data_IF_531566363021
#
_entry.id   IF_531566363021
#
_cell.length_a   1.000
_cell.length_b   1.000
_cell.length_c   1.000
_cell.angle_alpha   90.00
_cell.angle_beta   90.00
_cell.angle_gamma   90.00
#
_symmetry.space_group_name_H-M   'P 1'
#
loop_
_entity.id
_entity.type
_entity.pdbx_description
1 polymer ?
#
# COMPACT_ATOMS: atom_id res chain seq x y z
N UNK A 1 10.68 56.89 -0.01
CA UNK A 1 10.91 55.98 0.66
C UNK A 1 9.76 54.48 0.73
N UNK A 2 9.56 53.77 0.35
CA UNK A 2 8.84 52.66 0.26
C UNK A 2 9.64 51.44 1.28
N UNK A 3 9.04 51.42 2.63
CA UNK A 3 9.33 50.09 3.18
C UNK A 3 8.49 49.39 2.40
N UNK A 4 9.50 48.19 2.19
CA UNK A 4 8.94 46.45 1.95
C UNK A 4 8.64 46.05 2.98
N UNK A 5 7.41 45.70 3.53
CA UNK A 5 6.67 45.19 4.05
C UNK A 5 7.06 43.55 4.26
N UNK A 6 7.82 42.61 5.27
CA UNK A 6 7.85 41.12 5.34
C UNK A 6 6.28 40.75 4.36
N UNK A 7 6.54 39.87 3.64
CA UNK A 7 5.39 38.81 3.08
C UNK A 7 5.52 37.76 4.46
N UNK A 8 4.62 37.97 4.99
CA UNK A 8 3.94 36.69 6.38
C UNK A 8 4.04 36.09 5.80
N UNK A 9 4.62 34.99 5.81
CA UNK A 9 4.56 33.20 5.82
C UNK A 9 3.19 33.19 5.75
N UNK A 10 2.83 32.69 4.22
CA UNK A 10 1.88 31.63 4.01
C UNK A 10 1.18 30.77 4.76
N UNK A 11 0.06 30.40 5.39
CA UNK A 11 -0.08 29.15 6.25
C UNK A 11 -1.15 28.18 5.66
N UNK A 12 -1.53 28.76 4.60
CA UNK A 12 -2.10 27.90 3.36
C UNK A 12 -1.17 26.18 2.84
N UNK A 13 -0.09 26.38 3.28
CA UNK A 13 0.45 25.85 2.69
C UNK A 13 0.69 24.27 3.84
N UNK A 14 0.12 23.95 5.05
CA UNK A 14 0.49 23.51 5.55
C UNK A 14 -0.34 21.92 5.76
N UNK A 15 -2.17 22.57 5.49
CA UNK A 15 -3.13 21.26 5.52
C UNK A 15 -2.74 20.25 4.43
N UNK A 16 -2.70 20.86 3.09
CA UNK A 16 -2.30 20.31 1.85
C UNK A 16 -1.24 18.88 1.79
N UNK A 17 -0.30 19.73 2.46
CA UNK A 17 0.62 18.39 2.61
C UNK A 17 0.44 17.21 3.43
N UNK A 18 0.13 17.36 4.52
CA UNK A 18 -0.61 16.52 5.38
C UNK A 18 -1.61 15.15 4.68
N UNK A 19 -2.30 15.57 3.90
CA UNK A 19 -2.74 14.66 3.30
C UNK A 19 -2.40 13.82 2.58
N UNK A 20 -1.63 14.53 1.54
CA UNK A 20 -0.73 13.97 0.62
C UNK A 20 0.27 12.92 1.73
N UNK A 21 1.11 13.11 2.69
CA UNK A 21 1.96 12.53 3.16
C UNK A 21 0.85 10.95 3.73
N UNK A 22 -0.70 11.31 4.32
CA UNK A 22 -1.14 10.48 4.78
C UNK A 22 -1.92 9.60 2.98
N UNK A 23 -1.68 9.72 2.09
CA UNK A 23 -1.95 9.02 1.17
C UNK A 23 -0.91 8.18 0.63
N UNK A 24 0.12 8.69 0.57
CA UNK A 24 1.82 8.24 0.29
C UNK A 24 2.36 7.37 1.57
N UNK A 25 1.93 7.66 2.55
CA UNK A 25 2.19 6.90 3.76
C UNK A 25 1.08 5.13 3.76
N UNK A 26 0.00 5.75 3.59
CA UNK A 26 -0.74 4.12 3.10
C UNK A 26 -0.54 3.60 1.40
N UNK A 27 0.00 4.17 0.45
CA UNK A 27 0.07 3.77 -0.65
C UNK A 27 1.19 2.80 -0.26
N UNK A 28 2.42 3.22 0.47
CA UNK A 28 3.85 2.81 0.88
C UNK A 28 3.53 1.49 1.46
N UNK A 29 2.58 1.81 2.62
CA UNK A 29 2.22 0.63 3.85
C UNK A 29 1.38 -0.79 2.59
N UNK A 30 0.50 -0.37 2.26
CA UNK A 30 -0.44 -0.97 0.64
C UNK A 30 0.74 -2.04 -0.44
N UNK A 31 2.04 -1.36 -0.28
CA UNK A 31 3.03 -2.53 -0.92
C UNK A 31 3.61 -3.32 -0.30
N UNK A 32 2.99 -3.55 0.80
CA UNK A 32 3.41 -4.66 2.23
C UNK A 32 3.20 -6.22 1.07
N UNK A 33 2.09 -6.39 0.91
CA UNK A 33 1.79 -7.43 0.11
C UNK A 33 2.42 -7.95 -1.05
N UNK A 34 3.27 -7.33 -1.78
CA UNK A 34 3.81 -7.28 -2.85
C UNK A 34 5.56 -7.55 -2.27
N UNK A 35 5.90 -6.75 -1.68
CA UNK A 35 7.06 -7.30 -0.89
C UNK A 35 6.75 -8.37 0.08
N UNK A 36 6.13 -8.95 0.75
CA UNK A 36 5.73 -10.24 1.16
C UNK A 36 5.68 -11.57 0.07
N UNK A 37 5.05 -11.21 -1.10
CA UNK A 37 5.03 -11.81 -2.08
C UNK A 37 6.81 -12.33 -2.83
N UNK A 38 7.47 -11.23 -3.07
CA UNK A 38 8.66 -10.93 -3.50
C UNK A 38 9.62 -12.21 -2.77
N UNK A 39 9.58 -11.65 -1.05
CA UNK A 39 10.23 -12.30 -0.38
C UNK A 39 9.86 -13.93 -0.30
N UNK A 40 8.87 -14.01 -0.03
CA UNK A 40 8.29 -15.33 -0.64
C UNK A 40 8.87 -16.31 -1.47
N UNK A 41 8.74 -15.65 -2.59
CA UNK A 41 9.30 -16.30 -4.01
C UNK A 41 10.83 -16.58 -4.04
N UNK A 42 11.35 -15.97 -3.26
CA UNK A 42 12.78 -15.42 -2.90
C UNK A 42 13.27 -16.79 -1.78
N UNK A 43 12.83 -16.66 -0.80
CA UNK A 43 12.89 -17.84 -0.12
C UNK A 43 12.48 -18.98 -0.59
N UNK A 44 11.23 -19.70 -1.38
CA UNK A 44 11.03 -20.86 -1.99
C UNK A 44 11.65 -20.83 -3.35
N UNK A 45 12.11 -19.93 -3.92
CA UNK A 45 13.28 -19.87 -5.07
C UNK A 45 14.78 -20.72 -4.64
N UNK A 46 15.18 -20.22 -3.59
CA UNK A 46 16.15 -20.57 -3.24
C UNK A 46 16.14 -22.68 -2.74
N UNK A 47 14.96 -22.68 -1.76
CA UNK A 47 14.76 -24.29 -1.57
C UNK A 47 14.73 -25.26 -2.63
N UNK A 48 13.80 -24.91 -3.97
CA UNK A 48 13.74 -25.53 -5.02
C UNK A 48 14.91 -26.01 -5.83
N UNK A 49 16.17 -25.17 -5.77
CA UNK A 49 17.46 -24.48 -6.66
C UNK A 49 18.25 -25.56 -5.54
N UNK A 50 17.91 -25.82 -4.17
CA UNK A 50 18.63 -26.83 -3.66
C UNK A 50 18.79 -28.35 -3.66
N UNK A 51 17.04 -28.79 -4.05
CA UNK A 51 16.76 -29.58 -4.21
C UNK A 51 16.62 -30.08 -5.64
N UNK A 52 16.61 -29.81 -6.73
CA UNK A 52 17.16 -29.55 -8.08
C UNK A 52 18.60 -30.11 -8.04
N UNK A 53 19.57 -29.60 -7.40
CA UNK A 53 21.42 -29.68 -7.08
C UNK A 53 21.44 -31.40 -6.65
N UNK A 54 20.59 -32.13 -5.96
CA UNK A 54 20.30 -33.41 -5.76
C UNK A 54 20.83 -33.44 -4.17
N UNK A 55 20.80 -32.11 -3.16
CA UNK A 55 20.62 -32.06 -1.68
C UNK A 55 19.80 -32.83 -1.05
N UNK A 56 19.31 -33.11 -0.22
CA UNK A 56 18.45 -33.88 0.47
C UNK A 56 18.09 -32.72 1.88
N UNK A 57 17.57 -32.12 1.19
CA UNK A 57 16.69 -31.01 2.43
C UNK A 57 15.83 -31.72 3.16
N UNK A 58 16.19 -31.25 4.78
CA UNK A 58 15.44 -31.77 5.63
C UNK A 58 13.96 -31.30 5.84
N UNK A 59 12.97 -32.52 6.17
CA UNK A 59 11.65 -31.70 6.30
C UNK A 59 11.64 -30.99 7.07
N UNK A 60 12.35 -30.52 8.34
CA UNK A 60 12.60 -29.53 9.09
C UNK A 60 12.77 -28.25 8.41
N UNK A 61 13.75 -28.45 7.48
CA UNK A 61 14.17 -26.58 7.34
C UNK A 61 13.12 -26.39 6.09
N UNK A 62 12.28 -26.98 4.98
CA UNK A 62 11.29 -26.87 4.48
C UNK A 62 10.27 -26.35 5.36
N UNK A 63 9.94 -26.94 6.76
CA UNK A 63 9.04 -26.39 7.49
C UNK A 63 9.24 -25.01 8.18
N UNK A 64 10.56 -25.00 8.35
CA UNK A 64 10.37 -23.07 8.98
C UNK A 64 11.20 -22.25 7.79
N UNK A 65 10.97 -22.39 6.04
CA UNK A 65 11.11 -21.61 4.97
C UNK A 65 9.67 -21.19 5.22
N UNK A 66 8.94 -22.56 5.19
CA UNK A 66 6.87 -22.22 5.31
C UNK A 66 6.55 -21.23 6.35
N UNK A 67 7.31 -21.44 7.27
CA UNK A 67 7.08 -20.81 8.93
C UNK A 67 7.45 -19.25 8.71
N UNK A 68 8.72 -18.96 8.44
CA UNK A 68 9.20 -17.49 7.80
C UNK A 68 8.17 -16.96 6.45
N UNK A 69 7.97 -17.65 5.87
CA UNK A 69 6.64 -17.20 4.51
C UNK A 69 5.66 -16.34 5.15
N UNK A 70 5.11 -17.48 5.76
CA UNK A 70 3.61 -17.26 6.92
C UNK A 70 3.85 -16.24 7.22
N UNK A 71 4.88 -15.95 8.52
CA UNK A 71 5.22 -15.23 9.58
C UNK A 71 5.11 -13.65 8.52
N UNK A 72 6.04 -13.57 7.43
CA UNK A 72 5.72 -12.44 6.81
C UNK A 72 5.15 -11.83 5.79
N UNK A 73 4.06 -12.57 5.34
CA UNK A 73 2.95 -12.45 4.46
C UNK A 73 1.63 -12.25 5.53
N UNK A 74 2.15 -12.41 7.14
CA UNK A 74 1.01 -11.42 7.81
C UNK A 74 1.28 -10.36 8.14
N UNK A 75 2.51 -10.15 8.40
CA UNK A 75 2.52 -8.83 8.62
C UNK A 75 2.40 -8.00 7.37
N UNK A 76 2.82 -8.40 6.12
CA UNK A 76 2.71 -7.66 4.91
C UNK A 76 1.40 -7.19 4.40
N UNK A 77 0.37 -8.46 4.83
CA UNK A 77 -1.30 -8.31 4.62
C UNK A 77 -1.93 -7.27 6.22
N UNK A 78 -1.47 -7.26 7.11
CA UNK A 78 -1.83 -6.29 8.46
C UNK A 78 -1.00 -4.50 7.88
N UNK A 79 0.17 -4.50 6.86
CA UNK A 79 0.23 -3.44 6.98
C UNK A 79 -0.17 -2.93 5.76
N UNK A 80 -0.71 -3.90 4.80
CA UNK A 80 -1.65 -3.38 3.93
C UNK A 80 -3.05 -2.61 4.19
N UNK A 81 -3.60 -3.63 5.13
CA UNK A 81 -4.96 -3.84 6.09
C UNK A 81 -4.95 -2.21 6.27
N UNK A 82 -4.08 -1.63 7.28
CA UNK A 82 -3.41 -0.73 7.95
C UNK A 82 -3.35 0.56 6.73
N UNK A 83 -2.70 0.45 5.92
CA UNK A 83 -2.39 1.07 4.57
C UNK A 83 -3.55 1.75 4.03
N UNK A 84 -4.55 0.73 3.90
CA UNK A 84 -5.61 0.92 2.92
C UNK A 84 -6.76 1.78 4.19
N UNK A 85 -6.85 1.49 5.26
CA UNK A 85 -7.49 2.30 6.08
C UNK A 85 -6.80 3.83 6.08
N UNK A 86 -5.77 4.09 6.13
CA UNK A 86 -5.05 5.66 5.88
C UNK A 86 -5.22 5.86 4.52
N UNK A 87 -4.94 5.48 3.25
CA UNK A 87 -5.33 5.90 2.07
C UNK A 87 -7.24 6.09 2.10
N UNK A 88 -7.90 5.87 2.74
CA UNK A 88 -9.66 5.75 2.70
C UNK A 88 -9.90 7.10 3.63
N UNK A 89 -8.98 7.36 5.09
CA UNK A 89 -8.73 8.82 5.68
C UNK A 89 -7.92 9.46 4.35
N UNK A 90 -6.95 9.67 4.45
CA UNK A 90 -6.48 10.60 3.08
C UNK A 90 -7.26 11.09 1.99
N UNK A 91 -8.05 10.31 1.20
CA UNK A 91 -9.14 10.27 0.61
C UNK A 91 -11.08 11.20 1.36
N UNK A 92 -11.23 10.36 1.80
CA UNK A 92 -12.45 10.85 2.63
C UNK A 92 -12.10 12.42 3.45
N UNK A 93 -11.38 12.06 4.29
CA UNK A 93 -11.19 13.23 5.38
C UNK A 93 -10.49 14.34 5.17
N UNK A 94 -9.19 14.37 4.05
CA UNK A 94 -8.39 15.15 3.80
C UNK A 94 -8.54 15.48 2.35
N UNK A 95 -9.84 15.04 1.57
CA UNK A 95 -10.66 14.96 -0.25
C UNK A 95 -8.72 15.53 -0.85
N UNK A 96 -7.88 14.26 -0.63
CA UNK A 96 -6.78 14.68 -1.34
C UNK A 96 -7.43 13.86 -2.93
N UNK A 97 -7.12 14.36 -4.27
CA UNK A 97 -7.87 14.28 -5.51
C UNK A 97 -7.05 14.21 -6.38
N UNK A 98 -5.41 13.30 -6.30
CA UNK A 98 -4.64 13.71 -6.83
C UNK A 98 -4.98 12.13 -7.77
N UNK A 99 -4.83 12.49 -9.46
CA UNK A 99 -5.25 10.76 -10.09
C UNK A 99 -3.87 10.21 -9.63
N UNK A 100 -2.96 10.45 -9.54
CA UNK A 100 -1.69 9.13 -8.96
C UNK A 100 -2.05 8.36 -8.06
N UNK A 101 -2.83 9.40 -7.33
CA UNK A 101 -3.16 8.78 -5.65
C UNK A 101 -4.69 7.48 -6.46
N UNK A 102 -5.27 7.77 -7.04
CA UNK A 102 -6.30 7.03 -7.58
C UNK A 102 -5.56 6.21 -8.40
N UNK A 103 -4.84 6.08 -9.19
CA UNK A 103 -4.83 4.84 -10.39
C UNK A 103 -3.58 3.82 -9.30
N UNK A 104 -2.93 4.20 -8.43
CA UNK A 104 -2.11 3.12 -6.96
C UNK A 104 -2.81 3.05 -6.54
N UNK A 105 -3.71 3.39 -5.90
CA UNK A 105 -4.98 2.99 -4.60
C UNK A 105 -5.85 2.11 -5.68
N UNK A 106 -6.18 2.14 -6.26
CA UNK A 106 -6.95 0.88 -7.15
C UNK A 106 -6.13 0.18 -7.82
N UNK A 107 -5.13 0.34 -8.16
CA UNK A 107 -3.89 -0.97 -8.52
C UNK A 107 -3.61 -1.86 -7.27
N UNK A 108 -3.60 -1.39 -5.65
CA UNK A 108 -2.98 -1.77 -4.51
C UNK A 108 -3.89 -2.40 -3.95
N UNK A 109 -5.18 -1.44 -4.12
CA UNK A 109 -6.71 -2.47 -3.52
C UNK A 109 -7.28 -3.95 -4.54
N UNK A 110 -6.76 -4.11 -5.88
CA UNK A 110 -6.81 -5.41 -6.06
C UNK A 110 -5.97 -6.20 -5.79
N UNK A 111 -4.81 -5.50 -5.53
CA UNK A 111 -3.58 -6.43 -5.01
C UNK A 111 -4.02 -7.13 -3.27
N UNK A 112 -4.80 -6.27 -2.79
CA UNK A 112 -4.96 -6.51 -1.43
C UNK A 112 -6.30 -7.23 -1.27
N UNK A 113 -7.21 -7.48 -2.40
CA UNK A 113 -8.19 -8.33 -2.23
C UNK A 113 -7.84 -9.55 -2.75
N UNK A 114 -6.64 -10.24 -3.60
CA UNK A 114 -6.05 -11.87 -3.74
C UNK A 114 -5.30 -12.03 -2.86
N UNK A 115 -4.35 -10.83 -1.50
CA UNK A 115 -3.40 -11.49 -0.84
C UNK A 115 -3.26 -11.35 0.19
N UNK A 116 -4.54 -10.92 1.31
CA UNK A 116 -5.14 -10.84 2.37
C UNK A 116 -6.36 -11.46 2.87
N UNK A 117 -6.71 -12.69 1.61
CA UNK A 117 -8.16 -13.82 1.83
C UNK A 117 -9.09 -12.50 2.21
N UNK A 118 -10.23 -12.93 3.38
CA UNK A 118 -11.47 -12.39 3.45
C UNK A 118 -11.32 -11.15 3.68
N UNK A 119 -10.01 -10.75 4.46
CA UNK A 119 -9.82 -9.46 5.10
C UNK A 119 -9.52 -8.81 3.81
N UNK A 120 -8.83 -8.61 3.01
CA UNK A 120 -8.27 -8.41 2.11
C UNK A 120 -9.42 -8.16 0.74
N UNK A 121 -10.42 -9.27 0.72
CA UNK A 121 -11.62 -8.90 0.23
C UNK A 121 -12.34 -7.27 0.43
N UNK A 122 -12.72 -7.57 2.13
CA UNK A 122 -13.98 -6.83 2.65
C UNK A 122 -13.12 -5.51 2.56
N UNK A 123 -11.93 -5.39 2.67
CA UNK A 123 -10.95 -4.07 2.67
C UNK A 123 -10.89 -3.38 1.56
N UNK A 124 -10.34 -4.15 0.45
CA UNK A 124 -10.05 -3.89 -0.86
C UNK A 124 -10.77 -3.07 -1.99
N UNK A 125 -12.34 -4.61 -1.66
CA UNK A 125 -13.68 -3.82 -1.96
C UNK A 125 -14.08 -2.60 -2.07
N UNK A 126 -14.10 -2.66 -0.71
CA UNK A 126 -14.55 -1.23 0.02
C UNK A 126 -13.71 0.34 -0.93
N UNK A 127 -12.59 -0.07 -0.59
CA UNK A 127 -11.48 1.24 -1.11
C UNK A 127 -11.59 1.05 -2.59
N UNK A 128 -12.09 0.07 -3.58
CA UNK A 128 -12.71 0.46 -4.94
C UNK A 128 -13.48 1.02 -4.70
N UNK A 129 -14.95 0.49 -3.99
CA UNK A 129 -15.68 1.57 -4.22
C UNK A 129 -15.50 2.86 -4.16
N UNK A 130 -14.93 3.41 -2.65
CA UNK A 130 -14.68 4.46 -2.42
C UNK A 130 -14.05 5.44 -3.70
N UNK A 131 -13.18 4.76 -3.86
CA UNK A 131 -12.26 5.70 -5.20
C UNK A 131 -13.36 5.35 -6.58
N UNK A 132 -14.13 4.39 -6.60
CA UNK A 132 -15.00 4.65 -8.21
C UNK A 132 -16.26 5.09 -7.75
N UNK A 133 -16.98 5.27 -6.28
CA UNK A 133 -17.74 6.74 -6.18
C UNK A 133 -17.17 7.86 -6.54
N UNK A 134 -16.09 8.10 -5.88
CA UNK A 134 -15.49 9.37 -5.94
C UNK A 134 -14.85 9.54 -7.65
N UNK A 135 -14.97 9.00 -8.54
CA UNK A 135 -13.71 9.20 -9.47
C UNK A 135 -14.26 10.38 -10.44
N UNK A 136 -15.41 10.79 -10.65
CA UNK A 136 -15.79 11.99 -11.19
C UNK A 136 -15.01 13.11 -10.33
N UNK A 137 -14.46 13.59 -8.90
CA UNK A 137 -13.69 14.47 -8.27
C UNK A 137 -11.48 13.87 -8.53
N UNK A 138 -11.40 12.95 -9.10
CA UNK A 138 -10.03 12.94 -9.37
C UNK A 138 -9.91 13.20 -11.14
N UNK A 139 -10.52 12.76 -11.58
CA UNK A 139 -10.55 13.25 -13.16
C UNK A 139 -10.24 14.65 -13.69
N UNK A 140 -11.60 15.66 -12.69
CA UNK A 140 -11.80 17.21 -12.71
C UNK A 140 -10.04 17.72 -12.13
N UNK A 141 -9.05 17.43 -11.72
CA UNK A 141 -8.06 18.31 -11.36
C UNK A 141 -6.92 18.30 -12.38
N UNK A 142 -7.89 17.82 -13.71
CA UNK A 142 -6.72 18.37 -14.75
C UNK A 142 -7.28 19.73 -15.22
N UNK A 143 -6.86 20.82 -14.88
CA UNK A 143 -7.21 22.14 -15.63
C UNK A 143 -6.09 23.06 -15.31
#
# INVERSE_FOLDING_TARGET
>A
MSIPVPQENDPSSKPRNRGRYLAVAGLFLMLGPVISFLFAFSVMGGAFADLGSGESVAADEIGDHVRQSMMVSIWGSGAAVFGSVLLAVAVLVKRIRESWVYRNGLILSVILCFSAGFLGVIFGISLVIILATRRSEFVLSKE
#
